data_IF_627886582543
#
_entry.id   IF_627886582543
#
_cell.length_a   1.000
_cell.length_b   1.000
_cell.length_c   1.000
_cell.angle_alpha   90.00
_cell.angle_beta   90.00
_cell.angle_gamma   90.00
#
_symmetry.space_group_name_H-M   'P 1'
#
loop_
_entity.id
_entity.type
_entity.pdbx_description
1 polymer ?
#
# COMPACT_ATOMS: atom_id res chain seq x y z
N UNK A 1 27.90 -9.61 -5.69
CA UNK A 1 26.60 -9.15 -5.94
C UNK A 1 25.91 -7.64 -5.12
N UNK A 2 27.22 -7.04 -4.86
CA UNK A 2 26.98 -5.81 -4.12
C UNK A 2 25.85 -4.28 -5.00
N UNK A 3 26.13 -4.62 -6.14
CA UNK A 3 25.45 -3.13 -6.99
C UNK A 3 24.04 -4.02 -7.60
N UNK A 4 23.87 -5.15 -7.13
CA UNK A 4 22.44 -5.53 -7.43
C UNK A 4 22.12 -5.58 -6.31
N UNK A 5 22.25 -5.56 -5.27
CA UNK A 5 21.70 -5.71 -3.61
C UNK A 5 21.18 -4.28 -3.41
N UNK A 6 22.33 -3.36 -3.45
CA UNK A 6 21.94 -1.61 -3.53
C UNK A 6 20.68 -1.66 -4.21
N UNK A 7 20.83 -1.57 -5.81
CA UNK A 7 19.57 -1.51 -6.60
C UNK A 7 18.21 -2.20 -6.16
N UNK A 8 18.15 -2.79 -5.60
CA UNK A 8 17.23 -3.93 -5.19
C UNK A 8 16.56 -2.77 -3.97
N UNK A 9 17.37 -2.92 -3.72
CA UNK A 9 17.27 -2.06 -1.65
C UNK A 9 16.62 -0.35 -2.40
N UNK A 10 17.21 0.01 -3.12
CA UNK A 10 16.88 1.36 -3.74
C UNK A 10 15.77 1.53 -4.18
N UNK A 11 15.16 0.31 -5.57
CA UNK A 11 13.72 0.40 -5.70
C UNK A 11 12.79 -0.06 -5.41
N UNK A 12 13.28 -1.00 -4.00
CA UNK A 12 12.21 -1.35 -3.27
C UNK A 12 11.90 -0.63 -2.31
N UNK A 13 12.73 0.94 -1.69
CA UNK A 13 12.58 1.81 -0.76
C UNK A 13 11.76 2.86 -1.67
N UNK A 14 12.26 3.12 -2.79
CA UNK A 14 11.28 4.55 -3.46
C UNK A 14 9.66 3.69 -3.68
N UNK A 15 9.66 2.40 -4.47
CA UNK A 15 8.57 1.98 -4.24
C UNK A 15 7.80 2.09 -3.38
N UNK A 16 8.18 1.20 -2.28
CA UNK A 16 6.86 1.37 -0.94
C UNK A 16 6.90 2.50 -0.52
N UNK A 17 7.75 3.30 -0.48
CA UNK A 17 7.82 5.17 -0.01
C UNK A 17 5.95 5.32 -0.62
N UNK A 18 5.89 5.36 -2.05
CA UNK A 18 4.46 5.46 -2.78
C UNK A 18 3.47 4.90 -2.41
N UNK A 19 3.32 3.96 -2.04
CA UNK A 19 2.45 3.14 -1.54
C UNK A 19 2.09 3.35 0.38
N UNK A 20 3.31 3.62 1.24
CA UNK A 20 3.11 4.45 2.54
C UNK A 20 2.88 5.86 2.08
N UNK A 21 3.62 6.53 1.13
CA UNK A 21 2.59 7.87 1.31
C UNK A 21 1.34 7.97 0.82
N UNK A 22 1.16 6.72 0.27
CA UNK A 22 -0.73 7.13 -0.47
C UNK A 22 -1.56 6.41 0.91
N UNK A 23 -0.97 5.60 2.04
CA UNK A 23 -1.44 5.14 2.89
C UNK A 23 -1.82 6.25 3.77
N UNK A 24 -0.50 7.02 4.20
CA UNK A 24 -0.61 8.43 4.99
C UNK A 24 -1.69 9.02 5.03
N UNK A 25 -1.72 9.45 3.35
CA UNK A 25 -2.45 10.59 2.65
C UNK A 25 -4.25 10.32 3.22
N UNK A 26 -4.25 8.81 2.81
CA UNK A 26 -5.42 8.92 3.04
C UNK A 26 -5.84 8.48 4.61
N UNK A 27 -5.19 8.09 5.43
CA UNK A 27 -5.21 8.16 6.98
C UNK A 27 -5.65 9.31 7.38
N UNK A 28 -5.07 10.69 6.82
CA UNK A 28 -4.55 11.97 7.69
C UNK A 28 -5.36 12.88 6.98
N UNK A 29 -5.50 12.79 5.52
CA UNK A 29 -6.69 13.79 5.06
C UNK A 29 -7.72 13.36 4.53
N UNK A 30 -7.29 12.36 3.43
CA UNK A 30 -8.55 11.56 2.75
C UNK A 30 -9.86 11.24 3.09
N UNK A 31 -9.82 10.59 4.72
CA UNK A 31 -10.87 9.84 5.66
C UNK A 31 -11.59 11.12 6.06
N UNK A 32 -10.42 11.91 6.86
CA UNK A 32 -11.47 13.56 7.63
C UNK A 32 -12.54 14.24 6.66
N UNK A 33 -11.89 14.14 5.19
CA UNK A 33 -12.23 15.18 4.22
C UNK A 33 -13.53 14.76 3.70
N UNK A 34 -13.69 12.70 3.57
CA UNK A 34 -15.15 12.54 3.20
C UNK A 34 -15.65 11.96 4.53
N UNK A 35 -15.57 12.67 5.88
CA UNK A 35 -16.35 12.48 6.73
C UNK A 35 -17.22 13.67 6.45
N UNK A 36 -17.29 14.75 5.69
CA UNK A 36 -17.26 16.36 6.14
C UNK A 36 -18.43 16.44 4.44
N UNK A 37 -18.36 15.76 3.76
CA UNK A 37 -19.02 15.54 2.24
C UNK A 37 -20.44 15.34 2.54
N UNK A 38 -21.32 15.45 1.43
CA UNK A 38 -22.39 14.41 1.65
C UNK A 38 -22.06 13.20 0.57
N UNK A 39 -23.12 12.49 0.64
CA UNK A 39 -22.68 10.48 0.14
C UNK A 39 -22.90 10.39 -1.58
N UNK A 40 -23.33 11.67 -1.99
CA UNK A 40 -23.02 11.91 -3.71
C UNK A 40 -21.74 12.51 -3.64
N UNK A 41 -20.85 13.38 -3.27
CA UNK A 41 -19.55 13.52 -3.27
C UNK A 41 -18.91 12.14 -2.93
N UNK A 42 -18.95 11.80 -1.86
CA UNK A 42 -18.54 10.75 -1.53
C UNK A 42 -18.21 9.30 -2.34
N UNK A 43 -18.84 9.17 -2.63
CA UNK A 43 -19.73 8.07 -3.48
C UNK A 43 -18.47 8.43 -5.11
N UNK A 44 -18.85 9.54 -5.62
CA UNK A 44 -18.38 10.07 -6.64
C UNK A 44 -16.68 10.19 -6.76
N UNK A 45 -16.06 11.11 -5.25
CA UNK A 45 -14.99 11.02 -5.55
C UNK A 45 -13.82 10.26 -4.83
N UNK A 46 -14.86 9.20 -4.34
CA UNK A 46 -13.88 7.96 -3.55
C UNK A 46 -13.86 7.05 -4.68
N UNK A 47 -14.97 6.77 -5.46
CA UNK A 47 -15.11 5.97 -6.92
C UNK A 47 -13.56 6.31 -7.79
N UNK A 48 -13.61 7.49 -8.32
CA UNK A 48 -12.26 8.01 -8.82
C UNK A 48 -11.57 7.66 -8.58
N UNK A 49 -11.12 8.38 -7.31
CA UNK A 49 -9.59 7.67 -6.36
C UNK A 49 -9.48 6.16 -6.67
N UNK A 50 -10.53 5.30 -6.12
CA UNK A 50 -10.51 3.96 -6.15
C UNK A 50 -10.19 3.51 -7.73
N UNK A 51 -10.93 3.63 -8.42
CA UNK A 51 -10.64 3.72 -10.52
C UNK A 51 -9.30 3.99 -10.72
N UNK A 52 -8.61 4.64 -10.16
CA UNK A 52 -7.16 5.06 -10.57
C UNK A 52 -6.10 4.45 -9.80
N UNK A 53 -6.40 4.69 -8.62
CA UNK A 53 -5.50 3.36 -6.94
C UNK A 53 -5.33 1.98 -7.27
N UNK A 54 -6.81 1.84 -8.22
CA UNK A 54 -5.95 0.51 -8.55
C UNK A 54 -5.89 -0.06 -10.10
N UNK A 55 -6.30 1.01 -10.35
CA UNK A 55 -5.35 0.75 -11.83
C UNK A 55 -3.92 0.96 -12.10
N UNK A 56 -3.46 1.90 -10.83
CA UNK A 56 -1.98 2.73 -10.87
C UNK A 56 -1.11 2.29 -9.84
N UNK A 57 -1.64 1.67 -9.02
CA UNK A 57 -1.05 1.30 -7.51
C UNK A 57 -0.05 -0.07 -7.69
N UNK A 58 -0.95 -1.00 -7.97
CA UNK A 58 -0.05 -2.16 -9.01
C UNK A 58 1.01 -1.77 -9.08
N UNK A 59 1.54 -0.92 -9.84
CA UNK A 59 2.89 -0.77 -10.49
C UNK A 59 4.08 -0.56 -9.32
N UNK A 60 3.88 0.58 -8.82
CA UNK A 60 4.90 0.47 -7.42
C UNK A 60 4.59 -0.56 -6.38
N UNK A 61 3.61 -1.40 -5.95
CA UNK A 61 2.98 -1.74 -4.98
C UNK A 61 4.04 -3.88 -5.81
N UNK A 62 3.91 -3.68 -6.84
CA UNK A 62 4.58 -5.33 -7.22
C UNK A 62 6.07 -5.12 -7.52
N UNK A 63 6.69 -4.27 -8.19
CA UNK A 63 8.16 -3.43 -8.27
C UNK A 63 8.84 -3.15 -6.79
N UNK A 64 7.75 -2.59 -5.82
CA UNK A 64 8.45 -2.89 -4.51
C UNK A 64 8.36 -4.63 -3.78
N UNK A 65 7.10 -5.15 -4.04
CA UNK A 65 7.26 -6.35 -2.66
C UNK A 65 8.40 -7.23 -3.84
N UNK A 66 8.55 -7.54 -5.29
CA UNK A 66 9.18 -8.27 -5.92
C UNK A 66 10.79 -8.04 -5.30
N UNK A 67 11.03 -6.33 -5.53
CA UNK A 67 12.45 -5.50 -5.07
C UNK A 67 12.82 -6.16 -3.89
N UNK A 68 11.81 -6.23 -2.94
CA UNK A 68 11.84 -6.30 -1.14
C UNK A 68 12.63 -7.73 -1.07
N UNK A 69 11.75 -8.84 -2.22
CA UNK A 69 12.23 -10.56 -1.77
C UNK A 69 13.75 -10.67 -2.30
N UNK A 70 14.10 -9.74 -3.64
CA UNK A 70 14.98 -10.07 -4.06
C UNK A 70 16.32 -9.74 -3.34
N UNK A 71 15.69 -8.23 -2.31
CA UNK A 71 17.20 -8.34 -1.74
C UNK A 71 16.94 -9.23 -1.02
N UNK A 72 16.08 -9.46 0.05
CA UNK A 72 16.06 -10.85 0.96
C UNK A 72 17.40 -11.79 0.87
N UNK A 73 16.87 -11.94 -0.47
CA UNK A 73 16.86 -13.62 -1.18
C UNK A 73 18.71 -13.08 -1.28
N UNK A 74 19.62 -12.15 -2.24
CA UNK A 74 20.63 -11.86 -2.45
C UNK A 74 21.13 -11.64 -1.43
N UNK A 75 21.23 -10.53 -0.11
CA UNK A 75 21.27 -10.30 1.26
C UNK A 75 21.90 -12.08 1.92
N UNK A 76 20.87 -12.53 1.86
CA UNK A 76 20.99 -13.96 2.32
C UNK A 76 22.03 -14.77 1.60
N UNK A 77 22.35 -15.29 0.04
CA UNK A 77 22.94 -15.66 -0.30
C UNK A 77 24.54 -15.01 0.15
N UNK A 78 24.54 -13.67 0.16
CA UNK A 78 25.98 -13.16 0.29
C UNK A 78 26.58 -12.76 1.72
N UNK A 79 25.37 -13.85 2.60
CA UNK A 79 25.54 -14.23 4.23
C UNK A 79 25.60 -13.00 4.95
N UNK A 80 24.75 -11.71 4.31
CA UNK A 80 24.36 -10.51 5.12
C UNK A 80 23.48 -10.48 5.91
N UNK A 81 23.40 -11.04 6.97
CA UNK A 81 22.00 -11.36 7.98
C UNK A 81 21.43 -10.13 8.51
N UNK A 82 21.58 -8.81 8.07
CA UNK A 82 20.93 -7.64 8.83
C UNK A 82 20.24 -7.31 7.77
N UNK A 83 20.82 -6.79 6.41
CA UNK A 83 19.81 -6.27 5.25
C UNK A 83 19.11 -7.70 5.08
N UNK A 84 19.65 -9.29 5.06
CA UNK A 84 18.20 -9.98 4.78
C UNK A 84 17.01 -9.90 5.50
N UNK A 85 17.41 -9.95 6.94
CA UNK A 85 16.37 -10.47 7.95
C UNK A 85 15.33 -8.72 8.12
N UNK A 86 16.03 -8.25 7.84
CA UNK A 86 15.44 -6.51 7.85
C UNK A 86 14.25 -6.29 6.42
N UNK A 87 14.50 -6.85 4.96
CA UNK A 87 13.98 -6.67 3.71
C UNK A 87 12.83 -7.95 4.11
N UNK A 88 13.32 -9.29 4.77
CA UNK A 88 12.41 -10.28 4.76
C UNK A 88 11.10 -9.79 5.61
N UNK A 89 11.19 -9.34 7.02
CA UNK A 89 9.99 -8.85 7.81
C UNK A 89 9.38 -7.48 6.75
N UNK A 90 10.18 -7.18 6.19
CA UNK A 90 9.25 -5.95 5.47
C UNK A 90 8.40 -6.77 4.43
N UNK A 91 9.33 -7.55 3.57
CA UNK A 91 8.22 -8.26 2.59
C UNK A 91 6.78 -9.30 3.09
N UNK A 92 7.16 -9.61 4.58
CA UNK A 92 5.81 -10.43 5.06
C UNK A 92 5.00 -9.11 5.83
N UNK A 93 5.41 -8.06 5.67
CA UNK A 93 4.46 -7.24 6.17
C UNK A 93 3.81 -6.34 5.05
N UNK A 94 4.28 -6.52 3.65
CA UNK A 94 3.67 -6.40 2.43
C UNK A 94 2.69 -7.48 2.23
N UNK A 95 2.97 -8.30 2.39
CA UNK A 95 2.03 -9.35 1.95
C UNK A 95 0.75 -9.33 2.92
N UNK A 96 0.97 -9.46 4.21
CA UNK A 96 -0.07 -9.13 5.01
C UNK A 96 -0.97 -7.58 4.72
N UNK A 97 -0.34 -6.89 4.59
CA UNK A 97 -1.16 -5.53 3.91
C UNK A 97 -1.89 -5.74 1.98
N UNK A 98 -1.21 -6.95 1.46
CA UNK A 98 -1.99 -6.70 0.20
C UNK A 98 -3.24 -7.83 0.44
N UNK A 99 -3.26 -8.77 1.89
CA UNK A 99 -4.09 -9.84 1.87
C UNK A 99 -5.20 -8.95 2.61
N UNK A 100 -4.83 -7.23 3.56
CA UNK A 100 -6.06 -6.85 3.83
C UNK A 100 -6.47 -6.06 3.16
N UNK A 101 -5.88 -5.56 1.73
CA UNK A 101 -6.52 -4.59 0.57
C UNK A 101 -7.01 -5.49 0.03
N UNK A 102 -6.86 -7.25 -0.60
CA UNK A 102 -7.39 -7.74 -1.41
C UNK A 102 -8.94 -8.06 -0.23
N UNK A 103 -8.93 -8.00 0.82
CA UNK A 103 -9.99 -9.01 1.34
C UNK A 103 -11.08 -7.95 2.30
N UNK A 104 -10.91 -6.68 2.14
CA UNK A 104 -11.44 -5.42 2.74
C UNK A 104 -11.84 -4.09 1.97
N UNK A 105 -10.26 -3.91 1.25
CA UNK A 105 -10.25 -2.40 0.24
C UNK A 105 -10.88 -2.78 -1.18
N UNK A 106 -10.75 -4.11 -2.02
CA UNK A 106 -10.58 -4.16 -3.12
C UNK A 106 -12.49 -4.17 -3.34
N UNK A 107 -12.74 -4.98 -2.08
CA UNK A 107 -14.59 -5.05 -2.81
C UNK A 107 -14.72 -3.33 -2.29
N UNK A 108 -14.65 -3.38 -1.46
CA UNK A 108 -15.24 -1.56 -1.54
C UNK A 108 -14.64 -0.67 -2.57
N UNK A 109 -13.43 -0.56 -3.18
CA UNK A 109 -13.46 0.12 -3.90
C UNK A 109 -14.23 -0.46 -5.32
N UNK A 110 -14.30 -1.68 -5.87
CA UNK A 110 -15.13 -1.92 -6.49
C UNK A 110 -16.88 -1.67 -6.70
N UNK A 111 -17.58 -1.53 -5.30
CA UNK A 111 -18.59 -1.13 -5.30
C UNK A 111 -18.73 0.56 -4.85
N UNK A 112 -17.47 1.74 -4.83
CA UNK A 112 -18.02 2.58 -5.11
C UNK A 112 -17.13 2.86 -6.51
N UNK A 113 -16.18 2.63 -7.01
CA UNK A 113 -16.07 2.71 -8.82
C UNK A 113 -17.30 2.55 -9.68
N UNK A 114 -17.68 1.36 -9.26
CA UNK A 114 -19.47 1.19 -9.83
C UNK A 114 -20.34 2.02 -10.19
N UNK A 115 -20.57 2.33 -8.64
CA UNK A 115 -21.83 3.67 -8.19
C UNK A 115 -21.18 5.11 -9.06
N UNK A 116 -19.75 5.28 -8.83
CA UNK A 116 -19.33 6.17 -9.26
C UNK A 116 -19.33 6.55 -11.00
N UNK A 117 -18.83 5.27 -11.98
CA UNK A 117 -18.70 5.13 -13.09
C UNK A 117 -20.49 5.01 -13.62
N UNK A 118 -21.35 4.91 -13.06
CA UNK A 118 -23.09 4.43 -12.90
C UNK A 118 -23.59 6.21 -12.82
N UNK A 119 -23.16 6.91 -12.23
CA UNK A 119 -23.51 8.45 -12.13
C UNK A 119 -24.23 8.52 -10.69
N UNK A 120 -24.44 7.62 -10.08
CA UNK A 120 -25.11 6.95 -8.99
C UNK A 120 -24.57 7.26 -7.47
N UNK A 121 -25.30 7.30 -6.61
CA UNK A 121 -24.82 7.34 -5.30
C UNK A 121 -24.92 5.64 -4.84
N UNK A 122 -23.97 5.68 -4.33
CA UNK A 122 -23.72 3.97 -3.76
C UNK A 122 -24.30 3.94 -2.58
N UNK A 123 -25.26 2.75 -2.58
CA UNK A 123 -26.53 1.86 -1.56
C UNK A 123 -25.23 2.26 0.13
N UNK A 124 -25.91 2.88 0.92
CA UNK A 124 -24.51 2.67 1.86
C UNK A 124 -22.98 2.92 1.80
N UNK A 125 -23.17 4.27 1.16
CA UNK A 125 -22.30 4.90 1.15
C UNK A 125 -21.34 5.71 2.67
N UNK A 126 -21.62 4.97 3.37
CA UNK A 126 -21.02 5.27 4.47
C UNK A 126 -20.42 4.08 5.25
N UNK A 127 -21.51 3.00 5.14
CA UNK A 127 -21.21 1.93 5.86
C UNK A 127 -20.04 1.52 4.97
N UNK A 128 -19.97 1.28 3.13
CA UNK A 128 -18.83 1.03 2.69
C UNK A 128 -16.95 2.42 2.99
N UNK A 129 -17.86 3.01 2.72
CA UNK A 129 -16.33 4.13 3.23
C UNK A 129 -16.07 3.94 5.17
N UNK A 130 -16.78 3.63 5.70
CA UNK A 130 -16.19 3.06 6.89
C UNK A 130 -15.37 1.84 7.13
N UNK A 131 -15.80 0.74 6.13
CA UNK A 131 -15.40 -0.49 6.19
C UNK A 131 -13.77 -0.62 5.75
N UNK A 132 -14.07 0.25 4.51
CA UNK A 132 -12.85 0.67 3.85
C UNK A 132 -11.84 1.81 4.87
N UNK A 133 -12.33 2.90 5.68
CA UNK A 133 -11.44 3.22 6.59
C UNK A 133 -11.15 2.48 8.10
N UNK A 134 -11.60 1.52 8.82
CA UNK A 134 -11.40 0.06 9.58
C UNK A 134 -10.07 -0.31 9.37
N UNK A 135 -9.29 -0.39 8.53
CA UNK A 135 -8.30 -1.28 7.84
C UNK A 135 -6.86 0.18 7.20
N UNK A 136 -7.10 0.96 7.09
CA UNK A 136 -6.14 2.54 7.03
C UNK A 136 -5.26 2.51 7.88
N UNK A 137 -5.21 2.17 9.26
CA UNK A 137 -4.68 2.59 9.83
C UNK A 137 -3.63 1.38 9.96
N UNK A 138 -3.91 0.08 9.70
CA UNK A 138 -2.68 -1.05 10.28
C UNK A 138 -2.28 -0.95 8.82
N UNK A 139 -2.84 -0.38 7.44
CA UNK A 139 -2.43 -0.48 6.58
C UNK A 139 -1.07 0.16 6.39
N UNK A 140 -0.74 1.44 7.03
CA UNK A 140 -0.13 2.51 6.86
C UNK A 140 1.26 1.81 8.00
N UNK A 141 0.64 1.32 9.09
CA UNK A 141 1.68 0.64 10.19
C UNK A 141 2.66 -0.75 9.55
N UNK A 142 1.88 -1.48 8.62
CA UNK A 142 2.16 -2.17 8.05
C UNK A 142 3.39 -1.98 6.70
N UNK A 143 3.19 -1.21 5.94
CA UNK A 143 4.05 0.10 5.47
C UNK A 143 4.83 0.82 6.05
N UNK A 144 5.00 1.11 7.24
CA UNK A 144 6.06 1.89 7.81
C UNK A 144 6.89 0.84 7.82
N UNK A 145 6.33 -0.59 8.23
CA UNK A 145 7.49 -0.97 8.98
C UNK A 145 8.05 -1.69 7.30
N UNK A 146 7.29 -2.33 6.26
CA UNK A 146 8.20 -2.31 5.44
C UNK A 146 9.14 -1.10 5.06
N UNK A 147 8.76 -0.25 4.89
CA UNK A 147 9.87 0.98 4.26
C UNK A 147 10.77 1.42 5.45
N UNK A 148 10.93 1.27 6.62
CA UNK A 148 11.63 1.04 7.46
C UNK A 148 12.65 -0.07 7.79
N UNK A 149 11.78 -1.24 7.44
CA UNK A 149 12.42 -2.47 7.09
C UNK A 149 13.27 -2.20 5.81
N UNK A 150 12.94 -1.84 4.94
CA UNK A 150 13.84 -1.40 3.39
C UNK A 150 15.14 -0.04 3.34
N UNK A 151 14.72 0.87 4.82
CA UNK A 151 15.66 2.00 5.28
C UNK A 151 16.61 1.32 5.70
N UNK A 152 16.53 0.68 6.83
CA UNK A 152 17.69 -0.62 7.89
C UNK A 152 18.75 -1.50 6.26
N UNK A 153 17.73 -2.44 5.71
CA UNK A 153 18.31 -3.04 4.85
C UNK A 153 19.32 -2.30 3.69
N UNK A 154 19.22 -1.10 3.23
CA UNK A 154 19.66 -0.20 2.47
C UNK A 154 20.86 0.89 3.15
N UNK A 155 21.19 0.94 4.44
CA UNK A 155 21.94 1.39 5.43
C UNK A 155 22.98 0.19 5.67
N UNK A 156 22.26 -1.16 5.75
CA UNK A 156 22.86 -2.15 5.80
C UNK A 156 23.81 -3.17 4.97
N UNK A 157 23.48 -2.64 3.83
CA UNK A 157 23.69 -3.44 2.38
C UNK A 157 25.15 -3.28 1.84
#
# INVERSE_FOLDING_TARGET
>A
MEALLLTLAVVATMANAVVYGTDVFSALVQRPAMAHVDDAALTSAMGQIHRFGDSRMPIPGVFGLVATVGTAAVAGFEGKTTPSVASGVAALALVVWLVIYNKVSAPVNKELTGAALDCRVAPDARGLQRTWDSVINVRVLLQAVALGGMCVALVAS
#
